data_IF_823345644482
#
_entry.id   IF_823345644482
#
_cell.length_a   1.000
_cell.length_b   1.000
_cell.length_c   1.000
_cell.angle_alpha   90.00
_cell.angle_beta   90.00
_cell.angle_gamma   90.00
#
_symmetry.space_group_name_H-M   'P 1'
#
loop_
_entity.id
_entity.type
_entity.pdbx_description
1 polymer ?
#
# COMPACT_ATOMS: atom_id res chain seq x y z
N UNK A 1 -21.41 9.55 -1.56
CA UNK A 1 -20.22 9.35 -1.55
C UNK A 1 -19.50 8.54 -2.02
N UNK A 2 -19.44 7.32 -2.17
CA UNK A 2 -18.71 6.55 -2.38
C UNK A 2 -18.84 6.62 -3.97
N UNK A 3 -19.85 6.29 -4.57
CA UNK A 3 -20.19 7.05 -6.53
C UNK A 3 -18.59 7.98 -6.59
N UNK A 4 -18.62 9.39 -5.83
CA UNK A 4 -17.43 10.18 -6.10
C UNK A 4 -16.01 9.86 -6.10
N UNK A 5 -16.08 8.55 -5.00
CA UNK A 5 -14.54 8.07 -4.68
C UNK A 5 -14.43 7.38 -5.57
N UNK A 6 -14.98 6.00 -6.07
CA UNK A 6 -15.32 5.31 -7.13
C UNK A 6 -14.82 6.28 -8.42
N UNK A 7 -15.59 7.17 -8.94
CA UNK A 7 -15.24 8.25 -9.69
C UNK A 7 -13.80 8.53 -9.91
N UNK A 8 -13.59 9.37 -8.48
CA UNK A 8 -12.21 9.76 -8.76
C UNK A 8 -10.96 8.71 -9.00
N UNK A 9 -11.37 7.47 -8.34
CA UNK A 9 -10.25 6.58 -8.16
C UNK A 9 -10.36 5.99 -10.02
N UNK A 10 -11.23 6.16 -10.50
CA UNK A 10 -11.57 5.44 -11.91
C UNK A 10 -10.74 6.31 -12.82
N UNK A 11 -10.61 7.47 -12.40
CA UNK A 11 -10.42 8.91 -13.48
C UNK A 11 -8.62 8.47 -13.61
N UNK A 12 -7.98 8.68 -11.84
CA UNK A 12 -6.82 8.37 -11.99
C UNK A 12 -6.12 7.76 -12.66
N UNK A 13 -6.84 6.11 -12.06
CA UNK A 13 -6.61 5.15 -12.56
C UNK A 13 -6.51 5.21 -13.90
N UNK A 14 -7.10 5.57 -15.14
CA UNK A 14 -6.90 5.40 -16.31
C UNK A 14 -5.49 6.72 -16.61
N UNK A 15 -5.69 7.40 -16.25
CA UNK A 15 -4.75 8.31 -16.02
C UNK A 15 -3.16 7.60 -16.02
N UNK A 16 -3.31 7.20 -14.73
CA UNK A 16 -1.94 6.34 -14.20
C UNK A 16 -1.68 5.24 -15.40
N UNK A 17 -2.70 4.63 -15.97
CA UNK A 17 -2.60 3.97 -16.96
C UNK A 17 -2.04 3.67 -18.38
N UNK A 18 -2.70 5.31 -18.59
CA UNK A 18 -2.10 5.56 -19.73
C UNK A 18 -0.67 6.30 -19.96
N UNK A 19 -0.48 6.85 -18.71
CA UNK A 19 1.21 6.86 -18.66
C UNK A 19 2.17 6.05 -18.57
N UNK A 20 1.54 4.99 -17.73
CA UNK A 20 2.39 3.86 -17.72
C UNK A 20 2.28 2.93 -18.91
N UNK A 21 1.48 2.57 -19.82
CA UNK A 21 1.70 2.25 -20.87
C UNK A 21 2.01 2.52 -21.87
N UNK A 22 2.04 3.77 -22.35
CA UNK A 22 2.55 4.96 -22.93
C UNK A 22 4.26 4.71 -22.66
N UNK A 23 4.62 5.15 -21.62
CA UNK A 23 6.29 4.65 -21.03
C UNK A 23 6.62 3.45 -21.36
N UNK A 24 5.59 2.04 -21.07
CA UNK A 24 6.25 0.77 -21.12
C UNK A 24 6.52 0.74 -22.84
N UNK A 25 5.40 0.98 -23.46
CA UNK A 25 5.86 1.01 -25.06
C UNK A 25 6.87 1.70 -25.59
N UNK A 26 7.33 2.91 -24.93
CA UNK A 26 8.51 3.70 -25.66
C UNK A 26 9.74 3.29 -24.77
N UNK A 27 10.00 2.42 -23.44
CA UNK A 27 10.88 2.26 -23.03
C UNK A 27 10.90 0.55 -23.46
N UNK A 28 10.03 -0.23 -24.08
CA UNK A 28 10.44 -1.64 -24.14
C UNK A 28 12.17 -2.26 -23.91
N UNK A 29 13.07 -1.61 -24.73
CA UNK A 29 14.34 -2.00 -24.64
C UNK A 29 15.28 -2.09 -22.99
N UNK A 30 14.69 -1.31 -22.11
CA UNK A 30 15.45 -0.60 -20.67
C UNK A 30 14.22 -1.96 -19.97
N UNK A 31 13.49 -3.28 -20.49
CA UNK A 31 12.73 -4.35 -19.43
C UNK A 31 14.41 -5.29 -18.77
N UNK A 32 13.77 -5.28 -17.79
CA UNK A 32 14.72 -6.35 -16.84
C UNK A 32 14.82 -7.86 -17.58
N UNK A 33 16.11 -8.39 -17.64
CA UNK A 33 16.19 -9.72 -18.30
C UNK A 33 15.83 -10.59 -16.93
N UNK A 34 15.34 -10.50 -15.76
CA UNK A 34 14.65 -11.30 -15.10
C UNK A 34 13.10 -11.87 -15.50
N UNK A 35 12.85 -12.91 -14.62
CA UNK A 35 12.26 -14.32 -15.37
C UNK A 35 10.63 -13.40 -14.68
N UNK A 36 10.33 -13.50 -15.91
CA UNK A 36 8.62 -12.78 -16.11
C UNK A 36 7.86 -13.53 -15.46
N UNK A 37 7.82 -14.75 -15.55
CA UNK A 37 6.98 -15.73 -14.83
C UNK A 37 6.91 -15.52 -13.31
N UNK A 38 8.19 -15.31 -12.61
CA UNK A 38 8.67 -15.12 -11.29
C UNK A 38 8.06 -14.25 -11.04
N UNK A 39 7.84 -12.87 -11.64
CA UNK A 39 7.61 -11.33 -11.18
C UNK A 39 5.55 -11.86 -11.74
N UNK A 40 5.18 -12.31 -12.43
CA UNK A 40 3.91 -12.01 -12.59
C UNK A 40 3.55 -13.43 -11.11
N UNK A 41 3.96 -14.47 -11.00
CA UNK A 41 3.60 -15.35 -9.95
C UNK A 41 3.67 -14.41 -8.09
N UNK A 42 4.69 -13.78 -8.63
CA UNK A 42 4.84 -12.81 -7.19
C UNK A 42 3.91 -12.18 -7.03
N UNK A 43 3.88 -11.18 -8.05
CA UNK A 43 2.51 -10.22 -8.01
C UNK A 43 1.17 -10.90 -7.66
N UNK A 44 0.66 -11.71 -8.66
CA UNK A 44 -0.53 -12.48 -8.14
C UNK A 44 -0.46 -13.27 -6.83
N UNK A 45 0.32 -13.80 -6.72
CA UNK A 45 0.42 -14.17 -4.62
C UNK A 45 0.20 -13.45 -3.42
N UNK A 46 1.24 -12.42 -3.81
CA UNK A 46 1.32 -11.11 -3.06
C UNK A 46 -0.04 -10.82 -2.82
N UNK A 47 -0.71 -10.25 -3.96
CA UNK A 47 -2.16 -9.04 -4.20
C UNK A 47 -3.17 -10.10 -3.73
N UNK A 48 -2.92 -11.55 -4.11
CA UNK A 48 -4.01 -12.34 -3.46
C UNK A 48 -4.35 -12.58 -1.69
N UNK A 49 -3.19 -12.78 -1.34
CA UNK A 49 -2.94 -13.26 0.55
C UNK A 49 -3.27 -11.44 0.43
N UNK A 50 -2.89 -10.00 -0.13
CA UNK A 50 -3.21 -9.09 0.44
C UNK A 50 -4.81 -8.67 0.68
N UNK A 51 -5.57 -9.33 -0.40
CA UNK A 51 -7.53 -9.14 0.05
C UNK A 51 -7.85 -10.23 1.26
N UNK A 52 -6.80 -11.28 1.77
CA UNK A 52 -7.11 -11.70 2.72
C UNK A 52 -6.22 -11.03 4.15
N UNK A 53 -5.56 -9.87 3.84
CA UNK A 53 -5.20 -8.89 4.85
C UNK A 53 -3.62 -9.39 5.66
N UNK A 54 -3.05 -9.72 4.82
CA UNK A 54 -1.53 -10.02 4.79
C UNK A 54 -0.96 -8.76 4.37
N UNK A 55 -1.31 -8.21 3.92
CA UNK A 55 -0.24 -6.67 2.98
C UNK A 55 0.79 -7.63 1.58
N UNK A 56 0.36 -6.70 1.01
CA UNK A 56 1.44 -7.43 -0.18
C UNK A 56 2.60 -6.72 -0.25
N UNK A 57 2.65 -5.31 0.30
CA UNK A 57 4.02 -4.88 0.00
C UNK A 57 5.29 -5.58 1.03
N UNK A 58 4.94 -6.21 1.77
CA UNK A 58 5.46 -6.66 2.76
C UNK A 58 6.23 -8.21 2.26
N UNK A 59 5.45 -9.09 1.76
CA UNK A 59 5.82 -10.61 1.28
C UNK A 59 6.30 -9.94 -0.16
N UNK A 60 6.17 -9.06 -1.28
CA UNK A 60 6.80 -8.55 -2.28
C UNK A 60 8.40 -8.49 -2.35
N UNK A 61 7.91 -7.52 -1.31
CA UNK A 61 9.59 -6.94 -0.70
C UNK A 61 11.04 -8.29 -0.24
N UNK A 62 9.98 -9.57 0.76
CA UNK A 62 10.94 -10.60 1.14
C UNK A 62 10.80 -11.41 -0.15
N UNK A 63 10.24 -11.69 -1.09
CA UNK A 63 10.02 -12.38 -2.64
C UNK A 63 11.68 -11.72 -3.07
N UNK A 64 11.70 -10.40 -3.44
CA UNK A 64 12.12 -9.84 -4.44
C UNK A 64 13.66 -9.70 -3.95
N UNK A 65 13.63 -9.67 -2.59
CA UNK A 65 15.23 -9.91 -2.04
C UNK A 65 15.82 -10.92 -1.72
N UNK A 66 14.76 -12.08 -1.84
CA UNK A 66 14.77 -14.12 -1.11
C UNK A 66 15.39 -14.08 -3.10
N UNK A 67 14.67 -13.89 -4.06
CA UNK A 67 14.99 -14.56 -5.25
C UNK A 67 15.88 -13.38 -5.64
N UNK A 68 16.51 -12.17 -5.12
CA UNK A 68 17.05 -11.00 -5.89
C UNK A 68 16.52 -10.25 -7.35
N UNK A 69 15.46 -10.55 -7.68
CA UNK A 69 14.57 -10.27 -8.88
C UNK A 69 14.61 -8.89 -8.94
N UNK A 70 14.50 -7.70 -8.48
CA UNK A 70 14.54 -6.38 -8.51
C UNK A 70 15.62 -5.89 -7.42
N UNK A 71 16.61 -4.58 -8.12
CA UNK A 71 17.50 -4.12 -7.32
C UNK A 71 17.29 -3.29 -6.43
N UNK A 72 17.58 -3.62 -4.50
CA UNK A 72 16.89 -2.82 -3.79
C UNK A 72 16.71 -1.56 -3.77
N UNK A 73 17.32 -0.67 -4.62
CA UNK A 73 17.11 0.77 -5.00
C UNK A 73 15.65 1.03 -5.28
N UNK A 74 14.98 0.01 -6.61
CA UNK A 74 13.70 0.53 -6.96
C UNK A 74 12.85 -0.28 -6.52
N UNK A 75 13.32 -1.39 -5.60
CA UNK A 75 12.27 -1.85 -5.25
C UNK A 75 11.02 -0.94 -4.49
N UNK A 76 11.02 -0.15 -3.74
CA UNK A 76 9.61 0.79 -3.42
C UNK A 76 9.37 1.06 -4.30
N UNK A 77 10.04 2.12 -5.81
CA UNK A 77 8.94 2.54 -6.76
C UNK A 77 8.44 1.33 -8.18
N UNK A 78 8.75 0.28 -8.04
CA UNK A 78 8.60 -0.80 -8.78
C UNK A 78 7.04 -1.47 -7.87
N UNK A 79 7.05 -2.08 -6.52
CA UNK A 79 5.97 -2.07 -5.93
C UNK A 79 5.18 -1.13 -5.83
N UNK A 80 5.02 0.03 -5.58
CA UNK A 80 4.04 1.23 -5.99
C UNK A 80 3.24 1.41 -7.13
N UNK A 81 4.11 1.08 -8.25
CA UNK A 81 3.90 1.25 -9.46
C UNK A 81 3.02 -0.02 -9.74
N UNK A 82 3.73 -0.94 -9.53
CA UNK A 82 3.26 -2.59 -10.11
C UNK A 82 1.71 -2.78 -9.08
N UNK A 83 1.62 -2.63 -7.86
CA UNK A 83 0.53 -2.72 -7.45
C UNK A 83 -0.55 -1.59 -7.26
N UNK A 84 -0.21 -0.75 -8.15
CA UNK A 84 -1.42 0.59 -8.55
C UNK A 84 -2.64 -0.12 -9.50
N UNK A 85 -2.83 -1.10 -10.01
CA UNK A 85 -3.91 -1.63 -10.50
C UNK A 85 -4.84 -2.48 -10.03
N UNK A 86 -3.47 -3.73 -9.41
CA UNK A 86 -4.19 -4.31 -8.68
C UNK A 86 -4.81 -3.79 -7.47
N UNK A 87 -4.57 -2.74 -6.74
CA UNK A 87 -4.77 -1.97 -5.80
C UNK A 87 -6.25 -1.75 -6.05
N UNK A 88 -6.56 -0.84 -7.03
CA UNK A 88 -7.29 -0.24 -6.95
C UNK A 88 -8.75 -1.12 -7.60
N UNK A 89 -8.20 -2.53 -8.62
CA UNK A 89 -9.24 -3.53 -8.72
C UNK A 89 -10.26 -3.81 -7.07
N UNK A 90 -8.91 -4.11 -6.01
CA UNK A 90 -9.79 -4.77 -4.78
C UNK A 90 -9.92 -3.82 -4.15
N UNK A 91 -9.90 -2.39 -4.19
CA UNK A 91 -10.92 -0.97 -3.75
C UNK A 91 -12.25 -1.49 -4.28
N UNK A 92 -12.28 -1.24 -5.41
CA UNK A 92 -13.46 -1.00 -6.35
C UNK A 92 -14.30 -2.55 -5.55
N UNK A 93 -13.74 -3.80 -5.41
CA UNK A 93 -14.67 -5.29 -4.98
C UNK A 93 -14.97 -4.93 -3.39
N UNK A 94 -14.27 -4.34 -2.68
CA UNK A 94 -14.35 -3.67 -1.17
C UNK A 94 -15.24 -2.76 -0.67
N UNK A 95 -15.05 -1.76 -1.63
CA UNK A 95 -16.32 -0.89 -1.83
C UNK A 95 -17.67 -0.81 -2.21
N UNK A 96 -17.56 -2.39 -2.37
CA UNK A 96 -19.00 -3.04 -2.42
C UNK A 96 -19.37 -3.90 -1.44
N UNK A 97 -18.48 -4.62 -1.18
CA UNK A 97 -19.02 -5.89 0.09
C UNK A 97 -18.60 -4.74 1.48
N UNK A 98 -17.20 -3.89 1.37
CA UNK A 98 -17.29 -3.70 3.12
C UNK A 98 -17.73 -2.33 3.19
N UNK A 99 -18.94 -2.03 4.20
CA UNK A 99 -19.80 -0.95 4.49
C UNK A 99 -18.69 0.07 5.31
N UNK A 100 -18.27 1.09 4.55
CA UNK A 100 -17.54 2.03 5.81
C UNK A 100 -18.43 3.63 5.88
N UNK A 101 -18.12 4.32 6.83
CA UNK A 101 -18.67 5.91 6.71
C UNK A 101 -18.10 6.45 6.01
N UNK A 102 -18.58 7.12 5.04
CA UNK A 102 -18.05 8.05 4.07
C UNK A 102 -17.00 9.15 4.55
N UNK A 103 -16.92 10.00 5.70
CA UNK A 103 -16.31 11.41 6.03
C UNK A 103 -15.49 9.92 6.47
N UNK A 104 -14.92 8.77 7.45
CA UNK A 104 -13.79 8.29 7.83
C UNK A 104 -13.16 7.80 6.40
N UNK A 105 -13.64 7.18 5.73
CA UNK A 105 -13.05 6.70 4.54
C UNK A 105 -12.34 7.59 3.36
N UNK A 106 -13.12 9.12 3.00
CA UNK A 106 -12.53 9.99 2.22
C UNK A 106 -11.60 10.90 3.26
N UNK A 107 -11.72 10.86 4.01
CA UNK A 107 -10.95 11.33 5.00
C UNK A 107 -9.34 11.34 4.75
N UNK A 108 -9.38 10.27 5.00
CA UNK A 108 -8.13 8.72 4.97
C UNK A 108 -7.62 8.65 3.19
N UNK A 109 -8.65 8.75 2.73
CA UNK A 109 -8.12 8.38 0.77
C UNK A 109 -7.58 9.30 0.53
N UNK A 110 -7.83 10.48 1.37
CA UNK A 110 -7.10 11.79 0.67
C UNK A 110 -6.17 12.55 1.28
N UNK A 111 -5.89 11.93 2.88
CA UNK A 111 -4.75 11.93 3.64
C UNK A 111 -3.36 11.11 3.02
N UNK A 112 -3.52 9.76 2.80
CA UNK A 112 -2.62 9.06 2.50
C UNK A 112 -2.04 9.54 1.43
N UNK A 113 -2.41 9.69 -0.08
CA UNK A 113 -2.00 10.22 -1.34
C UNK A 113 -0.95 11.60 -1.06
N UNK A 114 -1.73 12.29 0.06
CA UNK A 114 -1.11 13.82 0.13
C UNK A 114 0.46 13.72 1.06
N UNK A 115 0.11 12.67 2.34
CA UNK A 115 1.64 12.18 2.69
C UNK A 115 2.42 10.90 1.48
N UNK A 116 2.01 10.83 0.78
CA UNK A 116 2.76 9.40 -0.48
C UNK A 116 3.49 10.82 -1.22
N UNK A 117 2.59 11.80 -1.68
CA UNK A 117 3.38 12.92 -2.38
C UNK A 117 5.02 13.60 -1.76
N UNK A 118 4.50 13.76 -0.51
CA UNK A 118 5.61 13.98 -0.15
C UNK A 118 6.88 13.14 0.32
N UNK A 119 6.60 11.75 0.84
CA UNK A 119 7.75 10.80 1.33
C UNK A 119 7.97 10.54 -0.15
N UNK A 120 7.32 10.19 -1.56
CA UNK A 120 7.50 10.12 -2.89
C UNK A 120 9.14 11.57 -2.93
N UNK A 121 8.84 12.16 -2.92
CA UNK A 121 10.09 13.18 -3.16
C UNK A 121 11.18 12.99 -2.31
N UNK A 122 11.05 12.60 -1.10
CA UNK A 122 13.16 12.25 -0.17
C UNK A 122 12.96 10.42 -0.54
N UNK A 123 12.14 9.90 -1.06
CA UNK A 123 12.60 8.56 -1.07
C UNK A 123 13.26 8.30 -2.60
N UNK A 124 12.83 9.11 -3.34
CA UNK A 124 13.42 9.18 -4.93
C UNK A 124 15.07 9.35 -4.79
N UNK A 125 15.44 10.64 -3.75
CA UNK A 125 16.87 11.20 -3.44
C UNK A 125 17.59 10.32 -2.66
N UNK A 126 16.85 9.30 -2.04
CA UNK A 126 18.08 8.30 -1.40
C UNK A 126 18.63 7.27 -1.62
N UNK A 127 19.51 6.61 -0.69
CA UNK A 127 20.72 6.34 -1.70
C UNK A 127 20.41 4.88 -0.93
N UNK A 128 20.85 3.61 -1.82
CA UNK A 128 20.92 2.41 -1.35
C UNK A 128 20.46 1.65 0.13
N UNK A 129 21.36 2.63 0.47
CA UNK A 129 21.75 1.98 2.10
C UNK A 129 20.55 2.43 3.30
N UNK A 130 20.08 3.95 2.63
CA UNK A 130 19.26 4.32 3.15
C UNK A 130 17.82 3.87 3.11
N UNK A 131 17.55 3.28 1.47
CA UNK A 131 16.35 2.73 1.45
C UNK A 131 16.30 1.08 1.98
N UNK A 132 17.53 0.85 2.19
CA UNK A 132 17.28 -0.77 2.52
C UNK A 132 17.47 -0.58 4.22
N UNK A 133 17.87 0.47 5.15
CA UNK A 133 17.69 0.63 6.36
C UNK A 133 16.17 1.30 7.00
N UNK A 134 15.53 2.08 5.74
CA UNK A 134 14.52 2.22 5.90
C UNK A 134 13.00 1.10 5.86
N UNK A 135 13.25 0.49 5.02
CA UNK A 135 12.69 -0.66 4.45
C UNK A 135 12.64 -1.74 5.21
N UNK A 136 13.94 -2.36 6.23
CA UNK A 136 14.56 -3.06 6.98
C UNK A 136 13.72 -2.95 8.58
N UNK A 137 13.74 -1.94 9.31
CA UNK A 137 13.00 -0.99 9.82
C UNK A 137 11.69 -0.94 9.99
N UNK A 138 11.01 -0.68 8.57
CA UNK A 138 9.43 -1.05 8.50
C UNK A 138 8.81 -2.18 8.69
N UNK A 139 9.75 -3.25 7.89
CA UNK A 139 9.48 -4.68 7.53
C UNK A 139 9.20 -4.94 8.94
N UNK A 140 10.34 -4.87 9.83
CA UNK A 140 10.37 -5.14 11.50
C UNK A 140 9.08 -4.80 11.79
N UNK A 141 8.94 -3.30 12.26
CA UNK A 141 7.48 -3.13 12.67
C UNK A 141 6.33 -3.64 12.12
N UNK A 142 6.05 -3.92 10.78
CA UNK A 142 4.89 -4.30 10.02
C UNK A 142 5.01 -5.72 10.65
N UNK A 143 6.44 -6.69 10.54
CA UNK A 143 6.45 -7.81 11.21
C UNK A 143 5.52 -8.08 12.83
N UNK A 144 6.25 -6.92 13.52
CA UNK A 144 6.03 -7.21 15.13
C UNK A 144 4.16 -6.97 15.50
N UNK A 145 3.69 -6.19 14.27
CA UNK A 145 2.20 -5.87 14.06
C UNK A 145 1.30 -6.91 13.82
N UNK A 146 1.90 -7.55 13.02
CA UNK A 146 1.32 -8.63 12.69
C UNK A 146 1.35 -9.90 13.03
N UNK A 147 2.31 -9.85 14.21
CA UNK A 147 2.73 -10.93 15.18
C UNK A 147 2.25 -10.45 16.47
N UNK A 148 1.88 -9.20 16.85
CA UNK A 148 1.14 -8.80 17.83
C UNK A 148 -0.25 -9.20 17.48
N UNK A 149 -0.77 -9.04 16.20
CA UNK A 149 -2.34 -9.72 15.56
C UNK A 149 -2.81 -11.09 16.08
N UNK A 150 -1.65 -11.96 15.71
CA UNK A 150 -1.04 -13.62 15.76
C UNK A 150 -1.58 -13.94 17.05
N UNK A 151 -1.08 -13.40 17.71
CA UNK A 151 -0.81 -13.31 19.10
C UNK A 151 -1.79 -12.93 20.30
N UNK A 152 -2.90 -12.54 19.82
CA UNK A 152 -3.97 -12.09 20.33
C UNK A 152 -4.14 -10.68 20.87
N UNK A 153 -2.81 -10.22 20.83
CA UNK A 153 -2.83 -8.86 21.47
C UNK A 153 -3.36 -7.71 20.71
N UNK A 154 -3.86 -8.11 19.62
CA UNK A 154 -4.76 -6.89 18.94
C UNK A 154 -6.44 -7.15 18.58
N UNK A 155 -7.25 -6.24 19.22
CA UNK A 155 -8.38 -6.34 18.61
C UNK A 155 -8.74 -7.14 17.49
N UNK A 156 -9.50 -8.15 16.90
CA UNK A 156 -10.05 -8.34 15.74
C UNK A 156 -10.69 -7.53 14.66
N UNK A 157 -10.84 -6.35 15.83
CA UNK A 157 -11.99 -5.84 14.87
C UNK A 157 -12.94 -4.93 16.03
N UNK A 158 -13.96 -4.60 15.66
CA UNK A 158 -15.08 -3.70 16.48
C UNK A 158 -16.22 -3.45 15.43
N UNK A 159 -17.53 -2.68 16.14
CA UNK A 159 -19.06 -2.34 15.79
C UNK A 159 -19.02 -1.37 14.92
N UNK A 160 -18.12 -0.13 15.04
CA UNK A 160 -17.69 0.85 14.47
C UNK A 160 -17.38 0.92 12.73
N UNK A 161 -18.37 1.18 11.91
CA UNK A 161 -18.50 1.24 10.84
C UNK A 161 -17.44 3.06 10.35
N UNK A 162 -17.04 3.37 11.27
CA UNK A 162 -16.73 4.45 11.17
C UNK A 162 -15.58 5.36 12.25
N UNK A 163 -15.40 6.21 12.20
CA UNK A 163 -14.14 7.01 13.40
C UNK A 163 -14.96 8.57 13.19
N UNK A 164 -15.00 8.95 14.73
CA UNK A 164 -15.76 10.58 14.96
C UNK A 164 -14.74 11.43 15.72
N UNK A 165 -15.17 12.65 15.72
CA UNK A 165 -13.85 12.84 16.73
C UNK A 165 -12.86 12.86 16.71
N UNK A 166 -11.81 12.70 18.20
CA UNK A 166 -10.66 13.22 18.17
C UNK A 166 -9.85 11.57 17.68
N UNK A 167 -10.56 10.37 17.36
CA UNK A 167 -10.67 9.43 16.42
C UNK A 167 -10.10 9.60 15.39
N UNK A 168 -11.08 9.70 14.29
CA UNK A 168 -10.82 10.60 13.33
C UNK A 168 -9.83 11.17 13.12
N UNK A 169 -9.61 12.18 13.39
CA UNK A 169 -8.38 13.38 13.18
C UNK A 169 -7.47 12.81 13.25
N UNK A 170 -6.65 11.74 14.59
CA UNK A 170 -5.78 10.61 14.76
C UNK A 170 -5.75 9.81 13.11
N UNK A 171 -6.71 8.94 13.04
CA UNK A 171 -6.87 8.61 11.75
C UNK A 171 -6.49 9.14 10.58
N UNK A 172 -6.81 10.33 10.50
CA UNK A 172 -6.50 10.81 9.32
C UNK A 172 -5.05 11.23 9.45
N UNK A 173 -4.50 12.14 10.59
CA UNK A 173 -2.92 12.21 10.76
C UNK A 173 -1.95 10.81 10.70
N UNK A 174 -2.40 9.91 10.61
CA UNK A 174 -1.79 8.71 10.62
C UNK A 174 -1.90 8.12 9.47
N UNK A 175 -2.78 8.08 8.87
CA UNK A 175 -3.22 7.50 7.35
C UNK A 175 -2.21 8.85 6.24
N UNK A 176 -1.65 9.99 6.94
CA UNK A 176 -0.69 10.55 6.11
C UNK A 176 0.82 10.49 6.04
N UNK A 177 1.05 9.74 7.32
CA UNK A 177 2.20 9.22 7.84
C UNK A 177 2.32 7.88 6.99
N UNK A 178 1.79 6.90 7.27
CA UNK A 178 1.80 5.83 6.43
C UNK A 178 1.46 5.35 5.07
N UNK A 179 1.02 7.01 4.00
CA UNK A 179 0.82 7.24 2.80
C UNK A 179 2.37 7.67 2.81
N UNK A 180 2.96 8.47 3.62
CA UNK A 180 4.40 8.69 3.43
C UNK A 180 5.36 7.20 3.53
N UNK A 181 5.46 6.67 4.28
CA UNK A 181 6.00 5.50 4.57
C UNK A 181 6.00 4.39 3.29
N UNK A 182 4.88 4.42 2.67
CA UNK A 182 4.39 3.66 1.72
C UNK A 182 5.37 3.99 0.66
N UNK A 183 5.86 5.18 0.68
CA UNK A 183 7.11 5.58 -0.70
C UNK A 183 7.90 4.66 -0.35
N UNK A 184 8.52 4.63 0.52
CA UNK A 184 10.27 3.75 0.89
C UNK A 184 9.34 2.13 0.88
N UNK A 185 8.03 1.92 0.71
CA UNK A 185 7.88 0.44 0.57
C UNK A 185 7.39 -0.39 1.76
N UNK A 186 7.06 0.51 3.08
CA UNK A 186 6.40 0.24 4.00
C UNK A 186 4.83 0.08 3.71
N UNK A 187 4.34 -1.29 3.73
CA UNK A 187 3.08 -1.50 3.20
C UNK A 187 1.97 -0.43 4.25
N UNK A 188 1.01 -0.14 3.73
CA UNK A 188 0.21 0.83 4.46
C UNK A 188 -0.76 -0.18 5.41
N UNK A 189 -1.47 -1.36 4.42
CA UNK A 189 -2.60 -1.92 5.17
C UNK A 189 -2.35 -2.17 6.41
N UNK A 190 -1.46 -2.82 6.86
CA UNK A 190 -1.06 -3.50 8.49
C UNK A 190 -1.23 -2.71 9.64
N UNK A 191 -0.05 -1.54 9.17
CA UNK A 191 -0.85 -0.73 10.21
C UNK A 191 -1.47 0.44 10.27
N UNK A 192 -2.20 0.17 9.49
CA UNK A 192 -3.67 1.02 9.02
C UNK A 192 -4.92 -0.02 9.72
N UNK A 193 -4.97 -0.99 9.16
CA UNK A 193 -5.67 -1.88 10.07
C UNK A 193 -5.36 -1.97 11.93
N UNK A 194 -4.09 -2.50 12.23
CA UNK A 194 -3.67 -2.26 13.75
C UNK A 194 -4.06 -0.85 14.21
N UNK A 195 -4.21 0.40 13.41
CA UNK A 195 -4.94 1.56 14.54
C UNK A 195 -6.60 1.33 14.15
N UNK A 196 -6.84 1.41 13.30
CA UNK A 196 -8.18 1.39 12.97
C UNK A 196 -9.25 0.22 13.98
N UNK A 197 -8.70 -1.11 14.02
CA UNK A 197 -8.76 -2.05 14.86
C UNK A 197 -9.23 -1.42 16.32
N UNK A 198 -7.77 -0.91 16.98
CA UNK A 198 -7.20 -0.28 17.68
C UNK A 198 -8.56 0.80 18.10
N UNK A 199 -9.48 1.67 17.32
CA UNK A 199 -10.06 2.79 17.65
C UNK A 199 -11.30 2.42 17.74
N UNK A 200 -11.53 1.06 17.76
CA UNK A 200 -12.91 0.18 17.68
C UNK A 200 -13.44 0.20 16.03
N UNK A 201 -12.98 0.00 15.37
CA UNK A 201 -13.53 -0.21 14.11
C UNK A 201 -13.55 -1.48 13.26
#
# INVERSE_FOLDING_TARGET
MAIILKTVLGLMTTLFGYFYLTDVGKNQKIFSDKPWPGLLGTGLITNFFDTLGIGSFAQQTAIFKFFNLVDDRIIPGTMNVGNTIPTVTQAFIFMTAVKVEPITLVSMSIAAPLGAVLGAGVVARMSRPKIQLGMGIGLLIVALIILAGLLGFMPLGGEAIGLTGWKLVFTVIMSFIFGALQTIGIGFYAPCMAMVYALGM
#
